data_IF_255449661850
#
_entry.id   IF_255449661850
#
_cell.length_a   1.000
_cell.length_b   1.000
_cell.length_c   1.000
_cell.angle_alpha   90.00
_cell.angle_beta   90.00
_cell.angle_gamma   90.00
#
_symmetry.space_group_name_H-M   'P 1'
#
loop_
_entity.id
_entity.type
_entity.pdbx_description
1 polymer ?
#
# COMPACT_ATOMS: atom_id res chain seq x y z
N UNK A 1 -6.40 -12.61 10.18
CA UNK A 1 -7.40 -12.67 9.20
C UNK A 1 -7.25 -11.27 8.26
N UNK A 2 -7.64 -10.89 7.12
CA UNK A 2 -8.04 -10.00 6.41
C UNK A 2 -7.34 -9.99 5.31
N UNK A 3 -6.99 -8.69 4.50
CA UNK A 3 -6.60 -7.97 2.98
C UNK A 3 -5.08 -8.38 3.26
N UNK A 4 -4.40 -9.71 4.35
CA UNK A 4 -2.84 -9.91 4.72
C UNK A 4 -3.18 -11.79 3.99
N UNK A 5 -4.12 -12.24 3.83
CA UNK A 5 -4.13 -13.42 3.12
C UNK A 5 -4.98 -13.22 1.84
N UNK A 6 -4.31 -13.53 0.92
CA UNK A 6 -4.73 -13.37 -0.86
C UNK A 6 -6.57 -13.77 -1.27
N UNK A 7 -6.46 -15.13 -0.45
CA UNK A 7 -7.13 -16.10 -0.63
C UNK A 7 -9.16 -15.31 -0.28
N UNK A 8 -8.41 -14.67 1.28
CA UNK A 8 -9.76 -13.99 2.21
C UNK A 8 -9.74 -12.79 1.68
N UNK A 9 -8.73 -12.17 1.22
CA UNK A 9 -8.89 -10.35 0.45
C UNK A 9 -9.82 -10.44 -0.71
N UNK A 10 -9.73 -11.71 -1.56
CA UNK A 10 -10.03 -11.78 -2.56
C UNK A 10 -11.98 -12.29 -2.58
N UNK A 11 -12.56 -12.87 -1.65
CA UNK A 11 -13.59 -13.30 -1.06
C UNK A 11 -13.84 -11.89 -0.59
N UNK A 12 -13.51 -11.04 0.38
CA UNK A 12 -13.71 -9.76 0.78
C UNK A 12 -14.00 -9.05 -0.63
N UNK A 13 -13.28 -8.89 -1.52
CA UNK A 13 -13.30 -7.89 -2.90
C UNK A 13 -14.59 -8.45 -3.15
N UNK A 14 -14.65 -9.46 -3.96
CA UNK A 14 -16.22 -10.24 -4.39
C UNK A 14 -17.29 -9.71 -3.51
N UNK A 15 -17.50 -9.88 -2.21
CA UNK A 15 -18.40 -9.66 -1.35
C UNK A 15 -18.98 -8.05 -1.36
N UNK A 16 -17.43 -7.16 -1.46
CA UNK A 16 -18.28 -6.24 -1.60
C UNK A 16 -18.84 -5.64 -2.86
N UNK A 17 -18.23 -6.02 -4.05
CA UNK A 17 -18.54 -5.83 -5.56
C UNK A 17 -19.84 -6.52 -5.26
N UNK A 18 -20.44 -7.29 -4.94
CA UNK A 18 -21.81 -7.69 -5.55
C UNK A 18 -22.54 -6.74 -4.48
N UNK A 19 -22.18 -6.30 -3.30
CA UNK A 19 -23.16 -5.56 -2.13
C UNK A 19 -23.38 -3.98 -2.74
N UNK A 20 -21.72 -3.59 -3.54
CA UNK A 20 -21.96 -1.93 -4.16
C UNK A 20 -23.50 -2.07 -5.18
N UNK A 21 -22.59 -3.17 -6.67
CA UNK A 21 -23.19 -3.16 -7.04
C UNK A 21 -24.85 -3.82 -7.09
N UNK A 22 -25.38 -4.83 -6.51
CA UNK A 22 -26.23 -4.83 -6.03
C UNK A 22 -27.63 -3.71 -5.96
N UNK A 23 -26.78 -3.31 -4.63
CA UNK A 23 -27.53 -1.63 -4.23
C UNK A 23 -27.94 -0.67 -5.63
N UNK A 24 -26.56 -0.39 -6.19
CA UNK A 24 -26.95 0.46 -7.37
C UNK A 24 -27.91 -0.25 -8.32
N UNK A 25 -28.40 -1.60 -8.88
CA UNK A 25 -28.98 -1.85 -9.49
C UNK A 25 -30.45 -1.73 -9.06
N UNK A 26 -30.30 -1.84 -7.33
CA UNK A 26 -31.52 -1.57 -6.69
C UNK A 26 -32.38 -0.22 -6.89
N UNK A 27 -31.41 0.69 -6.33
CA UNK A 27 -31.63 2.17 -6.85
C UNK A 27 -32.02 2.26 -8.02
N UNK A 28 -31.34 1.68 -9.39
CA UNK A 28 -31.83 1.60 -10.72
C UNK A 28 -33.23 1.55 -11.30
N UNK A 29 -33.33 0.68 -10.37
CA UNK A 29 -35.37 0.69 -10.60
C UNK A 29 -36.28 1.53 -10.09
N UNK A 30 -35.81 2.56 -9.64
CA UNK A 30 -36.29 4.24 -9.43
C UNK A 30 -36.38 5.18 -10.93
N UNK A 31 -35.56 4.69 -11.37
CA UNK A 31 -34.85 5.62 -12.96
C UNK A 31 -34.74 6.96 -11.87
N UNK A 32 -33.36 6.69 -11.23
CA UNK A 32 -32.99 8.46 -11.08
C UNK A 32 -32.47 9.13 -11.80
N UNK A 33 -32.47 10.41 -11.79
CA UNK A 33 -31.88 11.14 -12.90
C UNK A 33 -30.16 11.18 -13.10
N UNK A 34 -29.61 10.58 -12.17
CA UNK A 34 -28.52 10.26 -11.88
C UNK A 34 -28.19 9.69 -10.76
N UNK A 35 -27.29 8.21 -11.25
CA UNK A 35 -26.70 7.18 -11.01
C UNK A 35 -25.61 7.28 -10.83
N UNK A 36 -24.96 7.02 -9.39
CA UNK A 36 -23.20 6.89 -9.33
C UNK A 36 -22.72 5.77 -8.54
N UNK A 37 -22.33 4.20 -9.22
CA UNK A 37 -21.61 3.31 -8.45
C UNK A 37 -20.45 3.35 -8.46
N UNK A 38 -19.68 3.14 -7.41
CA UNK A 38 -18.26 3.08 -7.17
C UNK A 38 -17.93 1.83 -6.97
N UNK A 39 -16.76 1.00 -7.88
CA UNK A 39 -16.45 -0.28 -8.10
C UNK A 39 -15.27 -0.26 -7.65
N UNK A 40 -14.73 -0.26 -6.18
CA UNK A 40 -13.52 -0.43 -5.61
C UNK A 40 -12.73 -1.94 -5.86
N UNK A 41 -13.14 -2.67 -6.03
CA UNK A 41 -12.70 -3.96 -6.18
C UNK A 41 -11.56 -4.31 -7.45
N UNK A 42 -12.05 -3.03 -8.39
CA UNK A 42 -11.26 -2.92 -9.48
C UNK A 42 -10.16 -2.56 -9.33
N UNK A 43 -9.96 -1.98 -8.75
CA UNK A 43 -7.99 -1.54 -7.94
C UNK A 43 -7.94 -2.31 -6.39
N UNK A 44 -8.60 -2.41 -5.48
CA UNK A 44 -8.43 -3.82 -4.51
C UNK A 44 -7.53 -5.19 -5.44
N UNK A 45 -8.20 -5.41 -6.15
CA UNK A 45 -7.93 -6.62 -6.81
C UNK A 45 -6.54 -6.59 -7.43
N UNK A 46 -6.01 -5.69 -8.12
CA UNK A 46 -4.66 -5.07 -8.07
C UNK A 46 -3.49 -5.10 -7.10
N UNK A 47 -3.66 -4.50 -6.42
CA UNK A 47 -2.90 -4.60 -5.14
C UNK A 47 -2.89 -5.75 -4.39
N UNK A 48 -4.23 -6.75 -4.66
CA UNK A 48 -4.06 -8.07 -4.04
C UNK A 48 -3.50 -9.41 -4.77
N UNK A 49 -3.33 -9.58 -5.98
CA UNK A 49 -3.22 -10.31 -7.51
C UNK A 49 -1.93 -10.04 -7.61
N UNK A 50 -1.91 -8.61 -7.74
CA UNK A 50 -0.37 -7.91 -8.41
C UNK A 50 0.67 -8.48 -8.80
N UNK A 51 1.39 -9.05 -6.80
CA UNK A 51 2.57 -10.00 -6.34
C UNK A 51 2.98 -11.16 -7.48
N UNK A 52 1.52 -11.88 -8.16
CA UNK A 52 1.49 -13.20 -7.65
C UNK A 52 1.44 -12.96 -9.84
N UNK A 53 0.61 -12.41 -10.33
CA UNK A 53 0.27 -12.34 -11.94
C UNK A 53 2.33 -11.96 -12.33
N UNK A 54 2.51 -12.81 -13.53
CA UNK A 54 3.58 -12.30 -14.68
C UNK A 54 3.88 -11.02 -14.93
N UNK A 55 5.41 -10.67 -14.84
CA UNK A 55 6.20 -11.52 -13.82
C UNK A 55 6.22 -11.64 -12.44
N UNK A 56 5.98 -12.74 -11.85
CA UNK A 56 5.75 -12.84 -9.83
C UNK A 56 7.14 -11.63 -9.45
N UNK A 57 6.78 -11.81 -8.46
CA UNK A 57 7.17 -10.95 -7.29
C UNK A 57 8.41 -11.95 -6.88
N UNK A 58 9.90 -11.84 -6.47
CA UNK A 58 10.33 -12.68 -5.64
C UNK A 58 9.90 -13.11 -4.67
N UNK A 59 9.77 -14.58 -4.59
CA UNK A 59 9.50 -15.28 -3.18
C UNK A 59 7.86 -15.50 -3.52
N UNK A 60 7.65 -15.29 -4.21
CA UNK A 60 5.88 -15.18 -4.23
C UNK A 60 5.43 -16.35 -4.19
N UNK A 61 4.43 -17.01 -3.66
CA UNK A 61 4.06 -18.48 -3.52
C UNK A 61 3.57 -18.97 -4.25
N UNK A 62 3.70 -20.10 -4.89
CA UNK A 62 4.07 -20.63 -6.53
C UNK A 62 2.28 -20.87 -7.01
N UNK A 63 1.76 -21.82 -5.60
CA UNK A 63 -0.18 -21.96 -6.03
C UNK A 63 -0.84 -20.93 -6.22
N UNK A 64 -0.18 -19.62 -5.51
CA UNK A 64 -0.90 -18.62 -6.01
C UNK A 64 -0.62 -18.24 -7.72
N UNK A 65 1.27 -18.12 -7.83
CA UNK A 65 1.17 -17.63 -9.15
C UNK A 65 0.48 -18.40 -9.86
N UNK A 66 0.12 -19.46 -10.01
CA UNK A 66 -0.96 -20.11 -10.51
C UNK A 66 -2.31 -19.68 -10.95
N UNK A 67 -2.83 -19.35 -9.71
CA UNK A 67 -4.22 -19.05 -9.53
C UNK A 67 -4.10 -17.80 -9.66
N UNK A 68 -3.64 -16.81 -9.79
CA UNK A 68 -3.93 -15.30 -9.57
C UNK A 68 -4.47 -14.66 -10.97
N UNK A 69 -3.78 -15.06 -12.14
CA UNK A 69 -4.10 -14.45 -13.61
C UNK A 69 -5.35 -14.96 -13.77
N UNK A 70 -6.09 -16.25 -13.60
CA UNK A 70 -7.46 -16.21 -14.21
C UNK A 70 -8.53 -15.96 -12.88
N UNK A 71 -7.98 -15.40 -12.08
CA UNK A 71 -8.71 -15.11 -11.07
C UNK A 71 -9.34 -13.68 -10.89
N UNK A 72 -8.11 -12.80 -11.58
CA UNK A 72 -8.32 -11.64 -11.67
C UNK A 72 -8.95 -11.29 -13.33
N UNK A 73 -8.97 -12.11 -14.21
CA UNK A 73 -9.65 -11.80 -15.30
C UNK A 73 -11.09 -12.31 -14.76
N UNK A 74 -11.58 -13.01 -14.14
CA UNK A 74 -12.94 -13.57 -13.67
C UNK A 74 -13.69 -12.64 -13.15
N UNK A 75 -12.91 -12.26 -12.31
CA UNK A 75 -13.16 -10.43 -11.32
C UNK A 75 -13.61 -9.52 -12.60
N UNK A 76 -13.06 -9.66 -13.63
CA UNK A 76 -12.99 -8.66 -14.27
C UNK A 76 -14.56 -8.63 -15.09
N UNK A 77 -14.40 -9.98 -15.52
CA UNK A 77 -15.88 -10.33 -16.26
C UNK A 77 -16.96 -10.42 -15.36
N UNK A 78 -16.94 -10.08 -14.19
CA UNK A 78 -17.94 -9.95 -13.16
C UNK A 78 -18.67 -8.76 -13.58
N UNK A 79 -17.35 -7.80 -13.25
CA UNK A 79 -17.71 -6.44 -13.38
C UNK A 79 -18.54 -6.17 -14.68
N UNK A 80 -18.30 -6.87 -15.93
CA UNK A 80 -18.78 -6.51 -17.15
C UNK A 80 -20.06 -7.02 -17.12
N UNK A 81 -20.32 -8.34 -16.52
CA UNK A 81 -22.18 -8.81 -16.37
C UNK A 81 -22.91 -8.07 -15.40
N UNK A 82 -21.96 -6.87 -14.19
CA UNK A 82 -22.82 -6.10 -13.42
C UNK A 82 -22.97 -4.35 -14.56
N UNK A 83 -22.16 -4.60 -15.54
CA UNK A 83 -21.83 -3.39 -16.24
C UNK A 83 -23.40 -3.58 -17.26
N UNK A 84 -23.38 -4.78 -17.66
CA UNK A 84 -25.06 -5.00 -18.70
C UNK A 84 -25.69 -5.30 -17.72
N UNK A 85 -26.23 -5.88 -16.54
CA UNK A 85 -27.66 -5.64 -16.01
C UNK A 85 -28.06 -4.56 -15.76
N UNK A 86 -26.89 -3.01 -15.59
CA UNK A 86 -27.19 -1.88 -15.53
C UNK A 86 -27.61 -1.38 -16.61
N UNK A 87 -27.54 -1.73 -17.79
CA UNK A 87 -27.37 -1.30 -19.49
C UNK A 87 -28.94 -2.01 -19.66
N UNK A 88 -29.03 -2.84 -19.43
CA UNK A 88 -30.65 -3.50 -19.41
C UNK A 88 -31.89 -2.73 -18.52
N UNK A 89 -31.53 -2.28 -17.29
CA UNK A 89 -32.07 -1.06 -16.79
C UNK A 89 -32.34 0.08 -17.45
N UNK A 90 -31.10 0.23 -18.17
CA UNK A 90 -31.34 1.92 -18.67
C UNK A 90 -30.11 1.38 -20.21
N UNK A 91 -31.31 1.56 -21.30
CA UNK A 91 -30.21 1.22 -22.91
C UNK A 91 -29.72 2.49 -23.12
N UNK A 92 -28.73 2.21 -23.89
CA UNK A 92 -27.83 3.66 -24.57
C UNK A 92 -28.80 4.53 -25.50
N UNK A 93 -30.00 3.93 -25.44
CA UNK A 93 -30.70 4.19 -26.67
C UNK A 93 -31.55 5.80 -25.57
N UNK A 94 -31.33 5.60 -24.08
CA UNK A 94 -32.15 6.25 -23.28
C UNK A 94 -31.67 6.91 -22.35
N UNK A 95 -30.33 6.70 -22.19
CA UNK A 95 -29.48 7.03 -20.97
C UNK A 95 -27.97 7.12 -21.31
N UNK A 96 -27.49 8.54 -21.08
CA UNK A 96 -26.02 8.39 -21.29
C UNK A 96 -25.10 7.41 -19.91
N UNK A 97 -24.55 6.56 -20.37
CA UNK A 97 -23.85 5.76 -19.19
C UNK A 97 -22.08 6.65 -19.61
N UNK A 98 -21.44 6.87 -18.34
CA UNK A 98 -20.17 7.01 -18.40
C UNK A 98 -19.27 5.81 -17.34
N UNK A 99 -18.48 5.57 -17.83
CA UNK A 99 -17.65 4.98 -17.27
C UNK A 99 -15.99 5.46 -16.90
N UNK A 100 -15.49 5.92 -15.42
CA UNK A 100 -14.46 6.81 -15.41
C UNK A 100 -13.62 5.90 -14.11
N UNK A 101 -12.38 5.71 -14.43
CA UNK A 101 -11.07 5.13 -13.77
C UNK A 101 -10.26 6.28 -14.01
N UNK A 102 -9.60 7.33 -12.68
CA UNK A 102 -8.94 8.42 -12.25
C UNK A 102 -7.43 8.14 -12.74
N UNK A 103 -7.10 6.53 -12.49
CA UNK A 103 -6.25 6.30 -13.08
C UNK A 103 -6.04 4.58 -13.31
N UNK A 104 -4.94 4.48 -14.01
CA UNK A 104 -4.74 3.33 -14.96
C UNK A 104 -3.89 2.22 -13.22
N UNK A 105 -4.07 0.70 -13.95
CA UNK A 105 -3.03 -0.18 -12.94
C UNK A 105 -1.88 -0.73 -13.42
N UNK A 106 -0.97 -0.70 -12.78
CA UNK A 106 0.61 -1.37 -13.36
C UNK A 106 0.59 -3.23 -13.47
N UNK A 107 0.64 -3.47 -14.30
CA UNK A 107 0.00 -5.26 -14.23
C UNK A 107 0.98 -5.87 -15.18
N UNK A 108 2.17 -5.58 -15.18
CA UNK A 108 2.91 -6.20 -15.87
C UNK A 108 4.84 -6.11 -15.36
N UNK A 109 5.77 -6.28 -16.21
CA UNK A 109 7.18 -5.97 -15.44
C UNK A 109 7.15 -4.73 -15.88
N UNK A 110 5.82 -3.58 -15.69
CA UNK A 110 6.24 -2.26 -14.94
C UNK A 110 5.77 -2.47 -13.81
N UNK A 111 5.56 -2.71 -13.10
CA UNK A 111 5.36 -2.56 -11.22
C UNK A 111 6.51 -2.84 -10.71
N UNK A 112 6.66 -1.74 -10.03
CA UNK A 112 7.44 -1.84 -8.86
C UNK A 112 7.62 -3.09 -8.37
N UNK A 113 8.36 -3.33 -7.47
CA UNK A 113 9.34 -4.70 -6.62
C UNK A 113 8.80 -4.32 -4.96
N UNK A 114 8.56 -3.22 -4.45
CA UNK A 114 8.05 -2.52 -3.47
C UNK A 114 6.56 -3.33 -2.96
N UNK A 115 6.27 -3.63 -1.97
CA UNK A 115 4.58 -4.66 -1.56
C UNK A 115 3.73 -3.55 -2.07
N UNK A 116 2.86 -4.08 -2.28
CA UNK A 116 1.52 -3.80 -2.83
C UNK A 116 0.34 -3.70 -1.64
N UNK A 117 0.28 -2.32 -1.15
CA UNK A 117 -0.86 -3.09 0.38
C UNK A 117 -1.38 -2.09 -0.43
N UNK A 118 -3.06 -2.76 0.51
CA UNK A 118 -4.64 -1.78 -0.17
C UNK A 118 -4.53 -0.24 0.84
N UNK A 119 -3.01 -0.64 1.68
CA UNK A 119 -3.14 0.83 2.42
C UNK A 119 -1.74 1.79 1.93
N UNK A 120 -2.41 2.76 1.98
CA UNK A 120 -1.46 3.82 0.96
C UNK A 120 -0.38 4.01 0.46
N UNK A 121 1.02 3.74 1.64
CA UNK A 121 1.93 3.62 1.50
C UNK A 121 2.82 3.84 0.22
N UNK A 122 2.61 2.33 -0.66
CA UNK A 122 3.19 2.63 -1.60
C UNK A 122 2.02 2.03 -3.17
N UNK A 123 0.75 1.87 -2.53
CA UNK A 123 -0.34 1.57 -3.55
C UNK A 123 -0.33 2.72 -4.91
N UNK A 124 -0.09 4.38 -4.61
CA UNK A 124 0.36 4.93 -6.43
C UNK A 124 1.42 4.34 -6.61
N UNK A 125 2.21 3.85 -6.60
CA UNK A 125 3.57 3.26 -7.32
C UNK A 125 2.63 2.19 -8.07
N UNK A 126 2.29 1.35 -7.54
CA UNK A 126 1.37 0.34 -8.62
C UNK A 126 0.28 0.90 -9.74
N UNK A 127 0.35 2.25 -9.51
CA UNK A 127 -0.92 3.05 -10.48
C UNK A 127 0.06 3.59 -12.09
N UNK A 128 -0.63 3.48 -12.64
CA UNK A 128 -0.50 4.07 -14.32
C UNK A 128 -1.19 5.56 -13.86
N UNK A 129 -0.80 6.94 -14.34
CA UNK A 129 -0.73 7.77 -14.16
C UNK A 129 -2.36 8.41 -15.29
N UNK A 130 -2.67 7.62 -15.97
CA UNK A 130 -3.99 7.77 -17.02
C UNK A 130 -4.11 6.75 -16.83
N UNK A 131 -5.70 6.37 -16.61
CA UNK A 131 -6.85 6.01 -16.49
C UNK A 131 -7.90 5.82 -17.47
N UNK A 132 -9.58 5.70 -17.68
CA UNK A 132 -9.98 5.49 -18.21
C UNK A 132 -11.21 6.46 -18.24
N UNK A 133 -11.49 7.06 -19.32
CA UNK A 133 -12.84 7.88 -19.58
C UNK A 133 -13.50 7.20 -20.73
N UNK A 134 -15.14 6.81 -20.40
CA UNK A 134 -15.81 6.16 -21.72
C UNK A 134 -17.35 7.00 -21.35
N UNK A 135 -17.37 7.21 -22.17
CA UNK A 135 -18.95 8.12 -22.43
C UNK A 135 -19.86 7.67 -23.60
N UNK A 136 -20.86 7.12 -23.59
CA UNK A 136 -21.45 6.48 -24.36
C UNK A 136 -23.34 6.55 -23.94
N UNK A 137 -24.04 6.94 -25.06
CA UNK A 137 -25.58 6.81 -25.18
C UNK A 137 -26.56 7.91 -25.58
N UNK A 138 -27.75 8.51 -24.62
CA UNK A 138 -28.56 9.23 -25.06
C UNK A 138 -27.87 10.94 -24.43
N UNK A 139 -28.04 11.81 -25.90
CA UNK A 139 -27.33 13.11 -25.28
C UNK A 139 -25.80 13.22 -25.51
N UNK A 140 -24.99 12.42 -25.67
CA UNK A 140 -23.91 11.97 -26.72
C UNK A 140 -23.48 12.38 -27.57
N UNK A 141 -23.44 13.13 -28.48
CA UNK A 141 -22.32 13.75 -30.01
C UNK A 141 -21.20 13.57 -30.28
N UNK A 142 -20.94 11.78 -29.84
CA UNK A 142 -19.33 11.38 -30.12
C UNK A 142 -18.53 11.64 -31.07
N UNK A 143 -17.70 12.50 -30.59
CA UNK A 143 -16.60 12.75 -31.55
C UNK A 143 -14.82 12.89 -31.23
N UNK A 144 -14.62 12.51 -29.89
CA UNK A 144 -13.89 12.39 -29.26
C UNK A 144 -13.34 10.37 -29.36
N UNK A 145 -11.38 10.60 -29.52
CA UNK A 145 -10.81 9.69 -29.91
C UNK A 145 -10.05 9.43 -28.37
N UNK A 146 -8.94 8.03 -28.50
CA UNK A 146 -8.59 7.56 -27.70
C UNK A 146 -6.96 8.80 -27.44
N UNK A 147 -7.07 9.36 -26.37
CA UNK A 147 -5.81 10.10 -26.49
C UNK A 147 -6.04 11.61 -26.10
N UNK A 148 -7.16 11.72 -26.46
CA UNK A 148 -7.40 13.04 -25.97
C UNK A 148 -7.58 13.44 -24.33
N UNK A 149 -6.56 14.78 -23.47
CA UNK A 149 -6.02 14.80 -22.59
C UNK A 149 -7.81 15.47 -21.49
N UNK A 150 -8.17 14.87 -20.43
CA UNK A 150 -9.06 14.45 -19.99
C UNK A 150 -8.68 14.86 -18.44
N UNK A 151 -9.41 15.54 -17.76
CA UNK A 151 -8.88 15.90 -15.95
C UNK A 151 -9.90 15.09 -15.14
N UNK A 152 -9.72 15.09 -13.90
CA UNK A 152 -10.73 14.46 -12.72
C UNK A 152 -11.97 15.47 -12.53
N UNK A 153 -11.14 17.11 -12.88
CA UNK A 153 -12.10 17.98 -12.70
C UNK A 153 -13.04 18.34 -14.03
N UNK A 154 -13.07 18.19 -15.54
CA UNK A 154 -13.78 17.57 -16.11
C UNK A 154 -15.33 16.83 -16.43
N UNK A 155 -14.92 15.69 -15.03
CA UNK A 155 -16.24 14.67 -14.65
C UNK A 155 -17.47 15.60 -14.41
N UNK A 156 -17.61 16.09 -13.58
CA UNK A 156 -18.57 17.02 -13.18
C UNK A 156 -19.13 17.57 -14.28
N UNK A 157 -18.33 18.77 -14.69
CA UNK A 157 -18.91 19.62 -15.78
C UNK A 157 -19.67 18.87 -16.56
N UNK A 158 -18.87 17.56 -17.15
CA UNK A 158 -19.33 16.61 -18.08
C UNK A 158 -21.48 16.38 -17.69
N UNK A 159 -21.28 15.82 -16.19
CA UNK A 159 -22.38 15.26 -15.64
C UNK A 159 -23.42 16.06 -16.05
N UNK A 160 -22.87 17.77 -15.43
CA UNK A 160 -23.85 18.40 -15.57
C UNK A 160 -24.22 19.21 -17.21
N UNK A 161 -23.65 19.02 -17.72
CA UNK A 161 -23.77 19.20 -19.28
C UNK A 161 -24.92 18.01 -20.00
N UNK A 162 -24.86 16.94 -19.28
CA UNK A 162 -26.15 15.88 -19.77
C UNK A 162 -27.09 15.75 -19.15
N UNK A 163 -27.26 16.64 -17.47
CA UNK A 163 -28.39 16.61 -17.33
C UNK A 163 -28.95 17.93 -17.06
N UNK A 164 -28.60 18.74 -18.05
CA UNK A 164 -29.03 20.14 -18.46
C UNK A 164 -28.95 21.42 -17.98
N UNK A 165 -28.15 21.22 -16.48
CA UNK A 165 -27.91 21.80 -15.31
C UNK A 165 -26.61 22.82 -15.71
N UNK A 166 -26.75 23.96 -15.10
CA UNK A 166 -26.24 25.48 -15.10
C UNK A 166 -24.24 25.05 -14.47
N UNK A 167 -23.11 24.97 -15.62
CA UNK A 167 -22.10 24.97 -14.91
C UNK A 167 -21.79 25.97 -13.61
N UNK A 168 -20.81 24.96 -12.96
CA UNK A 168 -20.07 25.97 -11.53
C UNK A 168 -18.99 26.91 -12.22
N UNK A 169 -19.57 28.35 -11.80
CA UNK A 169 -19.11 29.28 -11.57
C UNK A 169 -17.43 28.77 -11.81
N UNK A 170 -16.72 28.28 -10.84
CA UNK A 170 -15.38 28.21 -10.20
C UNK A 170 -15.18 26.81 -10.46
N UNK A 171 -15.75 26.20 -11.32
CA UNK A 171 -15.04 24.89 -11.58
C UNK A 171 -13.80 24.98 -12.51
N UNK A 172 -13.06 23.72 -12.09
CA UNK A 172 -11.71 24.11 -13.26
C UNK A 172 -11.90 23.56 -14.25
N UNK A 173 -12.42 22.51 -14.37
CA UNK A 173 -12.43 21.69 -15.61
C UNK A 173 -14.31 22.43 -16.39
N UNK A 174 -14.20 21.53 -17.76
CA UNK A 174 -15.15 21.68 -18.54
C UNK A 174 -15.92 20.30 -18.97
N UNK A 175 -16.62 20.23 -19.76
CA UNK A 175 -17.81 19.41 -20.21
C UNK A 175 -16.71 18.62 -21.43
N UNK A 176 -16.44 17.02 -21.13
CA UNK A 176 -15.52 16.73 -22.33
C UNK A 176 -16.20 16.62 -23.68
N UNK A 177 -15.59 16.40 -24.64
CA UNK A 177 -15.93 16.07 -25.88
C UNK A 177 -17.52 15.59 -26.22
N UNK A 178 -18.19 15.61 -27.42
CA UNK A 178 -19.79 14.74 -27.33
C UNK A 178 -20.69 15.28 -26.18
N UNK A 179 -20.41 16.33 -25.43
CA UNK A 179 -21.78 16.63 -24.50
C UNK A 179 -21.91 18.26 -24.54
N UNK A 180 -22.77 18.47 -25.43
CA UNK A 180 -23.12 20.35 -25.13
C UNK A 180 -23.79 20.53 -23.92
N UNK A 181 -23.03 21.25 -23.15
CA UNK A 181 -23.60 22.22 -21.91
C UNK A 181 -24.78 22.79 -22.48
N UNK A 182 -26.00 22.94 -21.91
CA UNK A 182 -26.77 24.44 -22.16
C UNK A 182 -26.30 25.24 -21.78
N UNK A 183 -26.46 26.30 -22.64
CA UNK A 183 -26.22 27.53 -22.30
C UNK A 183 -26.88 28.36 -21.41
N UNK A 184 -26.38 28.17 -19.98
CA UNK A 184 -27.41 28.91 -19.24
C UNK A 184 -26.12 30.13 -17.94
N UNK A 185 -26.48 30.58 -17.38
CA UNK A 185 -25.45 31.35 -16.54
C UNK A 185 -24.60 30.73 -15.83
N UNK A 186 -23.51 30.56 -15.33
CA UNK A 186 -22.86 29.95 -14.62
C UNK A 186 -23.31 30.19 -13.14
N UNK A 187 -23.01 29.04 -12.13
CA UNK A 187 -24.13 29.23 -10.77
C UNK A 187 -22.90 28.73 -9.56
N UNK A 188 -22.83 29.87 -8.83
CA UNK A 188 -22.22 29.55 -7.84
C UNK A 188 -22.69 28.38 -6.27
N UNK A 189 -22.59 27.05 -7.31
CA UNK A 189 -23.02 26.20 -6.26
C UNK A 189 -23.15 26.04 -4.83
N UNK A 190 -21.47 26.44 -4.57
CA UNK A 190 -20.44 26.62 -3.05
C UNK A 190 -21.99 27.60 -2.00
N UNK A 191 -22.66 28.71 -3.22
CA UNK A 191 -23.49 29.36 -2.15
C UNK A 191 -24.58 28.82 -2.32
N UNK A 192 -25.16 27.68 -3.22
CA UNK A 192 -26.63 27.61 -3.13
C UNK A 192 -26.81 26.43 -2.08
N UNK A 193 -25.65 25.36 -1.77
CA UNK A 193 -25.62 24.00 -1.26
C UNK A 193 -23.92 24.37 -0.75
N UNK A 194 -24.01 24.71 0.30
CA UNK A 194 -22.74 25.19 1.20
C UNK A 194 -21.89 23.54 1.68
N UNK A 195 -20.71 23.23 1.27
CA UNK A 195 -20.03 21.82 1.77
C UNK A 195 -21.01 21.58 3.21
N UNK A 196 -21.65 22.44 4.47
CA UNK A 196 -22.05 21.94 5.97
C UNK A 196 -23.59 21.66 5.54
N UNK A 197 -24.05 21.93 4.51
CA UNK A 197 -25.38 20.71 4.19
C UNK A 197 -25.12 19.61 3.98
N UNK A 198 -24.29 19.02 3.61
CA UNK A 198 -23.99 17.66 2.96
C UNK A 198 -23.40 16.87 4.53
N UNK A 199 -23.14 17.23 5.74
CA UNK A 199 -23.45 16.56 6.75
C UNK A 199 -24.44 15.52 6.92
N UNK A 200 -24.19 14.32 6.64
CA UNK A 200 -24.98 13.44 7.00
C UNK A 200 -25.45 13.39 8.56
N UNK A 201 -26.34 13.74 9.34
CA UNK A 201 -26.35 13.79 10.71
C UNK A 201 -25.75 12.24 11.00
N UNK A 202 -24.38 12.30 11.33
CA UNK A 202 -24.03 10.80 12.25
C UNK A 202 -24.57 10.87 13.53
N UNK A 203 -25.63 10.41 14.04
CA UNK A 203 -25.87 10.20 15.26
C UNK A 203 -24.25 9.57 15.47
N UNK A 204 -23.87 10.06 16.30
CA UNK A 204 -22.69 9.77 17.13
C UNK A 204 -23.08 7.97 17.92
N UNK A 205 -23.37 6.83 17.40
CA UNK A 205 -23.22 5.85 18.05
C UNK A 205 -22.12 5.66 19.01
N UNK A 206 -21.91 5.27 20.06
CA UNK A 206 -20.67 5.14 20.69
C UNK A 206 -21.15 3.72 20.49
N UNK A 207 -19.85 2.99 19.68
CA UNK A 207 -20.46 1.41 19.52
C UNK A 207 -20.20 0.84 21.19
N UNK A 208 -21.09 -0.10 21.36
CA UNK A 208 -20.95 -0.65 22.23
C UNK A 208 -19.63 -1.57 22.44
N UNK A 209 -19.15 -1.99 23.88
CA UNK A 209 -17.69 -2.86 23.87
C UNK A 209 -17.65 -4.31 23.28
N UNK A 210 -19.06 -4.86 23.04
CA UNK A 210 -19.25 -6.13 22.36
C UNK A 210 -19.37 -5.96 21.10
N UNK A 211 -19.57 -4.57 20.21
CA UNK A 211 -19.40 -4.55 18.67
C UNK A 211 -17.91 -4.24 18.11
N UNK A 212 -17.08 -3.60 18.97
CA UNK A 212 -15.62 -3.27 19.09
C UNK A 212 -14.87 -4.24 19.16
N UNK A 213 -15.07 -5.60 20.26
CA UNK A 213 -15.28 -6.67 20.95
C UNK A 213 -14.90 -7.25 19.33
N UNK A 214 -16.37 -7.40 18.56
CA UNK A 214 -16.47 -8.56 17.43
C UNK A 214 -15.54 -7.62 16.27
N UNK A 215 -15.70 -6.29 16.37
CA UNK A 215 -14.63 -5.99 15.42
C UNK A 215 -13.00 -6.29 15.57
N UNK A 216 -12.70 -6.17 17.10
CA UNK A 216 -11.18 -6.64 16.84
C UNK A 216 -11.10 -8.18 16.78
N UNK A 217 -12.23 -9.05 17.05
CA UNK A 217 -12.12 -10.28 16.77
C UNK A 217 -12.23 -10.41 15.08
N UNK A 218 -12.53 -9.69 14.50
CA UNK A 218 -12.72 -9.81 12.81
C UNK A 218 -11.49 -9.07 12.05
N UNK A 219 -10.66 -8.69 13.01
CA UNK A 219 -9.49 -7.94 12.73
C UNK A 219 -9.60 -7.02 11.99
N UNK A 220 -11.02 -5.94 12.26
CA UNK A 220 -10.94 -4.48 11.70
C UNK A 220 -10.42 -3.34 12.46
N UNK A 221 -9.95 -3.90 13.70
CA UNK A 221 -9.28 -3.14 14.68
C UNK A 221 -7.81 -3.27 15.33
N UNK A 222 -7.37 -4.29 14.52
CA UNK A 222 -5.94 -4.60 14.97
C UNK A 222 -5.25 -3.46 13.99
N UNK A 223 -4.16 -2.82 14.75
CA UNK A 223 -3.22 -1.29 14.67
C UNK A 223 -3.14 -1.87 13.21
N UNK A 224 -3.60 -1.62 11.98
CA UNK A 224 -3.11 -1.13 10.73
C UNK A 224 -3.94 -0.45 10.48
N UNK A 225 -3.50 0.29 9.22
CA UNK A 225 -4.17 1.33 9.06
C UNK A 225 -5.80 0.83 8.13
N UNK A 226 -6.51 0.62 9.00
CA UNK A 226 -7.81 0.49 8.60
C UNK A 226 -8.76 1.55 8.71
N UNK A 227 -9.25 1.89 7.33
CA UNK A 227 -10.12 3.66 8.17
C UNK A 227 -11.13 3.10 8.58
N UNK A 228 -11.13 4.04 9.75
CA UNK A 228 -12.05 4.54 11.14
C UNK A 228 -12.22 6.09 11.03
N UNK A 229 -12.71 6.53 10.30
CA UNK A 229 -13.16 7.83 10.29
C UNK A 229 -14.10 7.84 8.73
N UNK A 230 -15.51 7.96 9.36
CA UNK A 230 -16.50 8.83 8.41
C UNK A 230 -15.91 10.69 9.01
N UNK A 231 -15.09 10.84 7.63
CA UNK A 231 -14.68 12.23 7.73
C UNK A 231 -13.35 12.71 6.76
N UNK A 232 -13.77 13.72 5.87
CA UNK A 232 -12.52 13.90 4.87
C UNK A 232 -11.46 13.50 5.30
N UNK A 233 -10.89 12.65 4.19
CA UNK A 233 -9.62 11.58 3.84
C UNK A 233 -8.13 12.31 3.45
N UNK A 234 -8.10 13.23 3.81
CA UNK A 234 -7.52 14.30 3.87
C UNK A 234 -5.47 14.08 4.25
N UNK A 235 -5.91 13.50 5.83
CA UNK A 235 -4.08 12.94 5.23
C UNK A 235 -3.70 11.93 4.13
N UNK A 236 -4.96 11.02 3.93
CA UNK A 236 -4.24 10.14 2.88
C UNK A 236 -4.39 10.95 1.47
N UNK A 237 -5.20 11.92 1.26
CA UNK A 237 -4.88 12.87 0.08
C UNK A 237 -3.85 13.45 -0.19
N UNK A 238 -3.14 13.90 1.39
CA UNK A 238 -1.68 14.86 1.30
C UNK A 238 -0.95 14.03 1.06
N UNK A 239 -1.10 12.50 1.63
CA UNK A 239 -0.20 11.42 0.92
C UNK A 239 0.39 10.54 -0.48
N UNK A 240 -0.60 10.95 -0.40
CA UNK A 240 -0.73 10.74 -2.51
C UNK A 240 -0.45 11.91 -3.21
N UNK A 241 -0.83 12.85 -2.58
CA UNK A 241 -0.03 14.04 -3.22
C UNK A 241 1.55 14.33 -2.98
N UNK A 242 1.77 13.83 -2.20
CA UNK A 242 2.91 13.61 -1.69
C UNK A 242 3.70 12.60 -2.83
N UNK A 243 3.49 11.31 -2.72
CA UNK A 243 3.92 10.41 -3.86
C UNK A 243 3.73 11.15 -5.15
N UNK A 244 2.94 11.97 -5.84
CA UNK A 244 3.15 12.33 -7.23
C UNK A 244 3.81 13.36 -7.19
N UNK A 245 3.94 14.28 -6.01
CA UNK A 245 4.85 15.31 -6.20
C UNK A 245 6.33 14.18 -6.20
N UNK A 246 6.91 13.39 -5.53
CA UNK A 246 7.81 12.46 -5.98
C UNK A 246 8.38 11.99 -6.95
N UNK A 247 7.37 11.33 -7.16
CA UNK A 247 7.47 10.36 -9.06
C UNK A 247 7.87 11.75 -9.88
N UNK A 248 7.46 13.07 -9.99
CA UNK A 248 8.05 14.21 -10.55
C UNK A 248 9.14 14.73 -10.59
N UNK A 249 9.45 14.07 -9.42
CA UNK A 249 11.29 14.64 -8.91
C UNK A 249 10.72 16.10 -8.12
N UNK A 250 10.11 16.32 -7.68
CA UNK A 250 9.69 17.75 -6.93
C UNK A 250 10.03 17.08 -5.58
N UNK A 251 10.78 17.64 -5.11
CA UNK A 251 11.12 16.91 -3.88
C UNK A 251 10.48 17.61 -2.62
N UNK A 252 10.92 19.11 -2.52
CA UNK A 252 10.14 19.76 -1.75
C UNK A 252 8.45 19.48 -1.39
N UNK A 253 7.91 19.66 -2.42
CA UNK A 253 6.38 19.68 -2.54
C UNK A 253 6.38 18.48 -2.07
N UNK A 254 6.77 17.31 -2.63
CA UNK A 254 6.85 15.65 -2.26
C UNK A 254 6.68 15.57 -0.18
N UNK A 255 8.30 16.11 0.36
CA UNK A 255 8.23 16.85 1.78
C UNK A 255 6.92 17.34 2.26
N UNK A 256 6.51 18.57 1.88
CA UNK A 256 5.84 19.38 2.09
C UNK A 256 4.35 18.46 2.68
N UNK A 257 3.88 17.90 1.71
CA UNK A 257 2.84 17.05 1.27
C UNK A 257 2.31 16.33 2.59
N UNK A 258 3.57 15.26 2.75
CA UNK A 258 4.37 14.12 3.65
C UNK A 258 3.87 14.77 4.94
N UNK A 259 4.61 16.04 5.55
CA UNK A 259 4.38 16.53 6.49
C UNK A 259 2.88 16.74 6.61
N UNK A 260 2.24 17.66 6.42
CA UNK A 260 0.99 17.63 6.11
C UNK A 260 -0.02 17.00 6.71
N UNK A 261 0.19 15.34 5.68
CA UNK A 261 -0.33 14.05 6.21
C UNK A 261 0.09 13.70 7.77
N UNK A 262 1.01 13.76 8.38
CA UNK A 262 1.43 13.33 9.40
C UNK A 262 0.72 14.56 10.64
N UNK A 263 1.02 15.80 9.79
CA UNK A 263 0.70 16.88 10.49
C UNK A 263 -1.58 16.26 10.92
N UNK A 264 -2.42 16.22 10.11
CA UNK A 264 -3.34 15.72 10.18
C UNK A 264 -3.85 14.62 10.73
N UNK A 265 -2.83 13.42 10.78
CA UNK A 265 -2.52 12.48 11.33
C UNK A 265 -1.66 12.00 12.15
N UNK A 266 -1.27 12.23 13.36
CA UNK A 266 -0.02 11.88 13.27
C UNK A 266 0.62 10.04 14.12
N UNK A 267 -0.70 9.72 14.10
CA UNK A 267 -0.72 7.90 13.93
C UNK A 267 -0.23 7.29 12.49
N UNK A 268 -0.37 7.74 11.23
CA UNK A 268 -0.44 7.66 10.22
C UNK A 268 0.86 7.13 9.92
N UNK A 269 0.99 5.60 9.37
CA UNK A 269 2.52 5.32 9.58
C UNK A 269 3.22 5.44 8.23
N UNK A 270 2.14 5.84 7.10
CA UNK A 270 2.42 5.97 5.44
C UNK A 270 3.47 7.28 5.29
N UNK A 271 2.83 8.05 5.78
CA UNK A 271 3.64 9.32 5.17
C UNK A 271 5.15 9.29 6.13
N UNK A 272 5.60 8.80 6.76
CA UNK A 272 7.07 8.33 7.87
C UNK A 272 7.51 7.75 6.64
N UNK A 273 7.23 6.57 6.02
CA UNK A 273 7.86 5.57 5.50
C UNK A 273 8.15 6.46 3.84
N UNK A 274 7.14 6.92 3.30
CA UNK A 274 7.25 7.55 1.65
C UNK A 274 8.37 8.67 2.18
N UNK A 275 8.79 9.74 3.48
CA UNK A 275 9.39 10.64 3.93
C UNK A 275 11.04 9.79 3.87
N UNK A 276 10.85 8.41 4.80
CA UNK A 276 12.15 7.99 4.58
C UNK A 276 12.18 7.40 2.86
N UNK A 277 11.84 7.17 1.79
CA UNK A 277 11.96 7.00 0.71
C UNK A 277 12.92 8.07 0.06
N UNK A 278 12.01 9.35 0.52
CA UNK A 278 12.38 10.72 -0.40
C UNK A 278 13.41 10.85 0.22
N UNK A 279 14.23 10.94 1.73
CA UNK A 279 15.32 11.25 2.13
C UNK A 279 16.56 9.88 2.03
N UNK A 280 16.13 9.03 1.56
CA UNK A 280 17.03 7.78 1.28
C UNK A 280 17.42 8.43 -0.27
N UNK A 281 16.79 8.47 -0.98
CA UNK A 281 16.85 9.11 -2.73
C UNK A 281 17.25 10.43 -2.80
N UNK A 282 17.19 11.16 -1.65
CA UNK A 282 18.63 13.02 -1.76
C UNK A 282 19.39 12.41 -0.97
N UNK A 283 19.88 11.36 -0.30
CA UNK A 283 21.02 10.78 0.63
C UNK A 283 20.99 11.39 1.95
N UNK A 284 19.93 11.75 2.40
CA UNK A 284 19.80 12.31 3.37
C UNK A 284 19.11 11.09 4.66
N UNK A 285 20.27 9.93 4.49
CA UNK A 285 20.26 8.55 5.02
C UNK A 285 19.73 8.58 7.12
N UNK A 286 20.25 9.68 7.73
CA UNK A 286 19.63 9.58 8.95
C UNK A 286 18.82 9.95 9.08
N UNK A 287 17.75 10.94 8.58
CA UNK A 287 16.40 11.47 8.32
C UNK A 287 15.51 10.07 7.69
N UNK A 288 15.90 9.59 6.80
CA UNK A 288 15.60 8.10 6.19
C UNK A 288 15.40 7.29 7.00
N UNK A 289 16.54 6.90 7.88
CA UNK A 289 16.52 5.71 9.40
C UNK A 289 15.43 6.45 10.49
N UNK A 290 15.34 7.49 10.73
CA UNK A 290 14.22 8.01 12.10
C UNK A 290 13.06 7.76 11.18
N UNK A 291 12.46 8.26 10.40
CA UNK A 291 11.28 8.04 9.38
C UNK A 291 11.03 6.74 9.16
N UNK A 292 11.76 5.97 9.24
CA UNK A 292 11.78 4.07 9.09
C UNK A 292 10.92 4.05 10.11
N UNK A 293 12.42 4.31 11.72
CA UNK A 293 11.73 3.58 12.75
C UNK A 293 10.36 4.15 12.86
N UNK A 294 10.53 5.46 13.05
CA UNK A 294 9.09 6.11 13.29
C UNK A 294 7.75 5.41 12.61
N UNK A 295 7.65 4.70 10.80
CA UNK A 295 6.54 3.90 10.72
C UNK A 295 7.04 2.89 11.09
N UNK A 296 7.86 2.35 11.93
CA UNK A 296 7.56 1.15 12.26
C UNK A 296 7.06 1.02 13.64
N UNK A 297 7.21 1.61 14.50
CA UNK A 297 6.76 1.66 15.81
C UNK A 297 5.41 2.13 15.75
N UNK A 298 4.77 2.94 14.62
CA UNK A 298 3.46 3.25 14.24
C UNK A 298 2.94 2.23 13.66
N UNK A 299 3.23 1.25 13.83
CA UNK A 299 2.84 -0.26 12.75
C UNK A 299 2.29 -0.09 11.10
N UNK A 300 3.74 0.39 10.40
CA UNK A 300 3.25 0.27 9.23
C UNK A 300 3.14 -1.33 8.61
N UNK A 301 2.33 -1.23 8.11
CA UNK A 301 2.05 -2.41 7.27
C UNK A 301 3.06 -2.93 6.34
N UNK A 302 3.22 -4.37 6.27
CA UNK A 302 4.70 -4.56 5.96
C UNK A 302 5.78 -4.19 6.65
N UNK A 303 6.13 -3.66 7.57
CA UNK A 303 7.23 -3.18 8.08
C UNK A 303 8.27 -3.63 8.20
N UNK A 304 8.16 -5.57 7.96
CA UNK A 304 9.21 -5.97 8.25
C UNK A 304 10.19 -5.97 7.41
N UNK A 305 8.96 -6.18 5.90
CA UNK A 305 9.86 -6.11 4.48
C UNK A 305 10.52 -4.66 4.32
N UNK A 306 9.57 -3.79 4.97
CA UNK A 306 10.20 -2.19 4.62
C UNK A 306 11.49 -2.18 5.36
N UNK A 307 11.53 -3.11 6.42
CA UNK A 307 13.18 -2.86 7.27
C UNK A 307 14.31 -3.47 6.42
N UNK A 308 13.48 -4.71 5.65
CA UNK A 308 14.81 -5.72 5.03
C UNK A 308 15.37 -5.16 3.86
N UNK A 309 14.05 -4.45 3.21
CA UNK A 309 14.61 -3.64 1.73
C UNK A 309 15.42 -2.37 2.33
N UNK A 310 15.27 -1.61 3.22
CA UNK A 310 15.93 -0.38 3.80
C UNK A 310 17.34 -0.94 4.11
N UNK A 311 17.94 -2.50 4.88
CA UNK A 311 18.92 -3.25 4.26
C UNK A 311 19.89 -3.69 3.58
N UNK A 312 18.91 -3.78 2.57
CA UNK A 312 19.38 -4.43 1.08
C UNK A 312 20.02 -3.14 0.55
N UNK A 313 19.18 -2.05 0.82
CA UNK A 313 19.63 -0.65 0.03
C UNK A 313 20.98 0.11 0.59
N UNK A 314 21.52 -0.41 2.02
CA UNK A 314 22.12 0.18 2.57
C UNK A 314 23.47 -0.99 2.26
N UNK A 315 23.48 -2.28 1.59
CA UNK A 315 24.10 -3.09 1.42
C UNK A 315 24.65 -2.79 0.14
N UNK A 316 24.08 -2.76 -0.84
CA UNK A 316 24.22 -2.61 -1.85
C UNK A 316 25.38 -1.01 -2.56
N UNK A 317 24.89 -0.16 -1.62
CA UNK A 317 25.87 0.84 -1.29
C UNK A 317 26.89 0.59 -0.24
N UNK A 318 26.99 -0.10 0.04
CA UNK A 318 28.27 -0.31 0.80
C UNK A 318 28.46 0.08 2.18
N UNK A 319 27.57 0.71 2.40
CA UNK A 319 26.65 1.36 3.75
C UNK A 319 26.92 0.72 5.03
N UNK A 320 27.70 -0.04 5.74
CA UNK A 320 27.45 -1.73 6.26
C UNK A 320 27.66 -1.03 7.69
N UNK A 321 28.29 -0.01 8.31
CA UNK A 321 27.80 0.76 9.44
C UNK A 321 26.35 1.15 9.58
N UNK A 322 25.49 1.81 8.75
CA UNK A 322 24.61 2.56 8.55
C UNK A 322 23.26 0.99 8.71
N UNK A 323 23.64 0.29 7.88
CA UNK A 323 23.23 -1.25 7.87
C UNK A 323 23.23 -1.87 9.53
N UNK A 324 24.49 -1.73 10.09
CA UNK A 324 24.70 -2.29 11.46
C UNK A 324 23.99 -1.34 12.34
N UNK A 325 23.77 0.20 12.44
CA UNK A 325 22.76 0.86 13.10
C UNK A 325 21.49 0.64 12.88
N UNK A 326 20.90 1.19 11.82
CA UNK A 326 19.57 0.77 11.49
C UNK A 326 18.92 -0.72 12.04
N UNK A 327 19.85 -1.89 11.79
CA UNK A 327 19.51 -2.97 12.17
C UNK A 327 19.06 -3.03 13.76
N UNK A 328 20.23 -2.67 14.46
CA UNK A 328 20.39 -2.77 16.20
C UNK A 328 19.21 -2.21 16.63
N UNK A 329 19.04 -0.76 16.12
CA UNK A 329 17.64 -0.10 16.38
C UNK A 329 16.14 -0.43 16.53
N UNK A 330 16.08 -1.50 15.15
CA UNK A 330 15.11 -2.17 15.05
C UNK A 330 15.22 -3.37 15.65
N UNK A 331 15.62 -3.75 16.13
CA UNK A 331 15.82 -4.94 17.60
C UNK A 331 14.62 -4.62 18.29
N UNK A 332 14.44 -3.83 18.56
CA UNK A 332 13.99 -3.20 19.56
C UNK A 332 12.18 -3.34 19.55
N UNK A 333 11.48 -2.74 18.18
CA UNK A 333 10.76 -3.06 17.71
C UNK A 333 10.48 -4.14 17.17
N UNK A 334 11.31 -5.37 16.52
CA UNK A 334 11.35 -7.24 16.07
C UNK A 334 11.49 -7.34 17.66
N UNK A 335 11.51 -7.28 18.76
CA UNK A 335 11.82 -8.31 19.68
C UNK A 335 12.09 -9.60 19.23
N UNK A 336 11.17 -10.36 18.82
CA UNK A 336 11.06 -11.99 18.62
C UNK A 336 11.60 -12.16 16.87
N UNK A 337 12.17 -11.15 16.43
CA UNK A 337 12.88 -11.26 15.11
C UNK A 337 14.26 -12.20 15.12
N UNK A 338 14.75 -13.33 15.10
CA UNK A 338 16.36 -13.98 15.27
C UNK A 338 17.04 -13.69 14.52
N UNK A 339 16.35 -13.68 12.72
CA UNK A 339 16.99 -12.83 11.67
C UNK A 339 17.01 -11.82 11.83
N UNK A 340 16.72 -10.93 12.09
CA UNK A 340 16.91 -9.35 12.17
C UNK A 340 18.28 -9.62 13.51
N UNK A 341 18.36 -9.95 14.87
CA UNK A 341 19.34 -10.30 15.36
C UNK A 341 20.89 -10.97 14.60
N UNK A 342 20.27 -11.94 14.32
CA UNK A 342 21.23 -12.43 13.11
C UNK A 342 21.97 -11.43 12.51
N UNK A 343 21.24 -10.68 11.82
CA UNK A 343 21.92 -9.61 10.65
C UNK A 343 22.61 -8.93 11.61
N UNK A 344 22.39 -7.82 12.81
CA UNK A 344 22.67 -7.30 13.84
C UNK A 344 24.53 -8.27 14.17
N UNK A 345 24.33 -9.32 14.16
CA UNK A 345 25.34 -9.96 14.18
C UNK A 345 26.62 -10.36 13.37
N UNK A 346 25.90 -10.63 11.89
CA UNK A 346 26.42 -10.45 10.71
C UNK A 346 27.11 -9.19 10.27
N UNK A 347 26.37 -7.78 10.79
CA UNK A 347 27.11 -6.84 10.28
C UNK A 347 27.83 -6.10 11.27
N UNK A 348 28.05 -6.37 12.15
CA UNK A 348 28.89 -6.00 13.70
C UNK A 348 30.46 -6.98 13.29
N UNK A 349 30.21 -8.19 13.18
CA UNK A 349 31.41 -9.08 12.06
C UNK A 349 31.76 -8.18 11.21
N UNK A 350 31.20 -8.21 9.65
CA UNK A 350 31.73 -7.30 8.59
C UNK A 350 32.60 -6.04 8.86
N UNK A 351 31.78 -5.41 9.97
CA UNK A 351 32.64 -4.31 10.51
C UNK A 351 34.03 -4.33 11.07
N UNK A 352 34.33 -5.60 11.73
CA UNK A 352 35.53 -6.50 12.17
C UNK A 352 34.99 -5.57 14.21
N UNK A 353 34.35 -5.25 14.76
CA UNK A 353 33.15 -5.07 15.68
C UNK A 353 33.38 -6.18 16.52
N UNK A 354 34.84 -7.16 16.96
CA UNK A 354 34.30 -8.09 17.41
C UNK A 354 33.86 -8.59 18.71
N UNK A 355 34.20 -6.82 19.59
CA UNK A 355 33.60 -7.06 20.99
C UNK A 355 31.98 -6.67 20.95
N UNK A 356 31.92 -5.71 19.95
CA UNK A 356 30.45 -5.67 20.22
C UNK A 356 29.05 -6.85 19.85
N UNK A 357 30.36 -7.28 18.82
CA UNK A 357 29.64 -8.44 18.14
C UNK A 357 29.09 -9.54 19.32
N UNK A 358 30.31 -9.93 20.13
CA UNK A 358 29.88 -10.98 21.08
C UNK A 358 29.32 -10.97 22.17
N UNK A 359 29.17 -9.61 22.81
CA UNK A 359 28.13 -8.65 23.76
C UNK A 359 26.85 -8.71 22.92
N UNK A 360 26.19 -7.98 21.88
CA UNK A 360 25.55 -8.92 21.29
C UNK A 360 24.71 -9.91 20.79
N UNK A 361 25.63 -11.11 20.80
CA UNK A 361 25.60 -12.73 20.77
C UNK A 361 24.96 -13.09 21.85
N UNK A 362 25.42 -12.94 23.16
CA UNK A 362 25.17 -13.51 24.27
C UNK A 362 23.87 -12.77 24.24
N UNK A 363 23.12 -11.63 24.03
CA UNK A 363 21.79 -11.56 24.07
C UNK A 363 20.84 -12.09 23.12
N UNK A 364 21.42 -12.32 21.73
CA UNK A 364 20.47 -13.17 21.01
C UNK A 364 21.22 -14.63 21.50
N UNK A 365 21.48 -15.37 21.64
CA UNK A 365 21.44 -16.68 22.51
C UNK A 365 20.79 -16.77 23.15
N UNK A 366 21.19 -15.70 24.55
CA UNK A 366 19.20 -15.57 25.47
C UNK A 366 18.56 -15.97 25.32
N UNK A 367 17.54 -15.09 24.04
CA UNK A 367 16.40 -14.98 23.52
C UNK A 367 16.42 -15.93 22.60
N UNK A 368 17.16 -16.60 21.57
CA UNK A 368 17.17 -17.67 20.57
C UNK A 368 18.38 -18.67 20.98
N UNK A 369 17.73 -19.84 21.90
CA UNK A 369 19.02 -20.46 22.48
C UNK A 369 18.69 -21.84 21.43
N UNK A 370 18.01 -21.96 20.58
CA UNK A 370 17.95 -22.69 19.51
C UNK A 370 18.00 -22.68 17.93
N UNK A 371 18.01 -21.26 17.87
CA UNK A 371 18.10 -20.90 16.50
C UNK A 371 19.37 -20.87 15.63
N UNK A 372 19.57 -21.80 14.65
CA UNK A 372 20.62 -22.15 14.17
C UNK A 372 21.37 -20.87 13.62
N UNK A 373 20.65 -20.42 12.93
CA UNK A 373 21.65 -18.99 12.39
C UNK A 373 21.87 -17.78 13.55
N UNK A 374 21.17 -17.58 14.80
CA UNK A 374 21.98 -16.68 15.87
C UNK A 374 22.98 -17.67 16.36
N UNK A 375 23.30 -18.83 16.37
CA UNK A 375 23.90 -19.90 17.25
C UNK A 375 25.28 -19.37 16.32
N UNK A 376 25.03 -19.61 14.75
CA UNK A 376 26.15 -19.75 13.92
C UNK A 376 26.55 -18.25 13.57
N UNK A 377 26.20 -16.83 13.75
CA UNK A 377 26.80 -15.85 14.19
C UNK A 377 27.21 -15.47 15.59
N UNK A 378 26.46 -16.06 16.31
CA UNK A 378 27.19 -15.97 17.80
C UNK A 378 28.56 -16.55 17.87
N UNK A 379 28.63 -17.82 16.87
CA UNK A 379 29.96 -18.82 17.37
C UNK A 379 31.07 -18.06 16.37
N UNK A 380 30.69 -17.27 15.46
CA UNK A 380 31.33 -16.64 14.54
C UNK A 380 32.05 -15.18 15.15
N UNK A 381 31.42 -14.71 15.86
CA UNK A 381 31.22 -13.00 16.59
C UNK A 381 32.45 -13.56 18.17
N UNK A 382 32.40 -14.55 18.42
CA UNK A 382 33.10 -14.94 19.93
C UNK A 382 34.56 -15.69 18.95
N UNK A 383 34.58 -16.21 18.03
CA UNK A 383 35.67 -16.57 17.32
C UNK A 383 36.54 -15.11 16.59
N UNK A 384 35.60 -14.09 16.17
CA UNK A 384 36.23 -12.91 16.18
C UNK A 384 36.95 -11.91 17.47
N UNK A 385 36.38 -12.02 17.99
CA UNK A 385 36.95 -11.76 19.66
C UNK A 385 37.94 -12.63 20.59
N UNK A 386 38.66 -13.38 19.92
CA UNK A 386 39.46 -15.10 20.28
C UNK A 386 38.76 -15.67 21.92
N UNK A 387 37.74 -15.72 21.84
CA UNK A 387 36.94 -16.47 22.64
C UNK A 387 36.59 -17.74 21.82
N UNK A 388 37.78 -18.72 21.82
CA UNK A 388 37.85 -20.32 21.13
C UNK A 388 36.42 -20.99 21.99
N UNK A 389 36.60 -20.92 23.16
CA UNK A 389 35.86 -21.91 23.64
C UNK A 389 34.47 -21.37 23.69
N UNK A 390 33.57 -20.28 23.82
CA UNK A 390 32.70 -19.93 23.03
C UNK A 390 32.27 -20.06 21.77
N UNK A 391 33.09 -19.54 20.64
CA UNK A 391 33.09 -20.32 19.62
C UNK A 391 32.66 -21.71 19.10
N UNK A 392 33.88 -22.52 19.67
CA UNK A 392 33.11 -24.21 19.47
C UNK A 392 31.92 -24.33 20.07
N UNK A 393 32.04 -24.00 21.50
CA UNK A 393 30.27 -24.45 21.68
C UNK A 393 29.29 -23.82 20.90
N UNK A 394 28.87 -22.67 20.89
CA UNK A 394 27.85 -22.09 19.76
C UNK A 394 27.94 -22.74 18.76
N UNK A 395 29.34 -22.92 17.71
CA UNK A 395 28.76 -23.12 16.33
C UNK A 395 29.04 -24.78 16.24
N UNK A 396 29.24 -25.86 17.29
CA UNK A 396 28.60 -27.26 17.51
C UNK A 396 27.15 -27.43 17.48
N UNK A 397 26.45 -26.32 18.56
CA UNK A 397 24.87 -26.47 18.88
C UNK A 397 24.42 -25.92 17.56
N UNK A 398 24.50 -25.12 16.57
CA UNK A 398 24.32 -24.46 15.16
C UNK A 398 24.28 -26.11 14.14
N UNK A 399 25.48 -26.45 14.17
CA UNK A 399 25.43 -27.48 13.49
C UNK A 399 24.41 -28.93 13.60
N UNK A 400 24.60 -29.09 14.68
CA UNK A 400 23.63 -29.79 15.20
C UNK A 400 22.09 -29.38 15.08
N UNK A 401 21.42 -28.35 15.17
CA UNK A 401 20.61 -28.23 14.66
C UNK A 401 19.94 -27.89 13.03
N UNK A 402 21.27 -27.34 12.23
CA UNK A 402 21.27 -27.39 10.58
C UNK A 402 22.97 -27.64 10.71
N UNK A 403 23.24 -29.43 10.34
CA UNK A 403 24.27 -29.42 9.57
C UNK A 403 24.38 -29.23 7.89
N UNK A 404 23.74 -28.33 7.18
CA UNK A 404 24.42 -27.82 5.95
C UNK A 404 24.45 -26.24 5.99
N UNK A 405 25.75 -26.30 6.97
CA UNK A 405 26.18 -25.22 7.09
C UNK A 405 27.80 -25.41 6.81
N UNK A 406 28.39 -25.44 5.50
CA UNK A 406 29.63 -25.87 5.35
C UNK A 406 30.43 -24.38 5.61
N UNK A 407 30.78 -23.74 5.31
CA UNK A 407 31.66 -22.36 6.61
C UNK A 407 31.96 -22.27 7.50
N UNK A 408 30.59 -22.35 8.30
CA UNK A 408 30.71 -22.80 9.59
C UNK A 408 31.70 -24.42 10.03
N UNK A 409 31.54 -25.27 9.38
CA UNK A 409 32.58 -26.68 9.22
C UNK A 409 33.42 -25.81 9.21
N UNK A 410 33.79 -25.13 8.07
CA UNK A 410 35.61 -25.08 7.88
C UNK A 410 35.70 -23.81 9.54
N UNK A 411 35.19 -23.12 9.58
CA UNK A 411 35.60 -22.00 11.06
C UNK A 411 35.88 -23.01 11.68
N UNK A 412 35.57 -23.54 12.05
CA UNK A 412 34.94 -24.85 13.44
C UNK A 412 36.54 -25.24 13.59
N UNK A 413 36.77 -25.81 11.90
CA UNK A 413 38.05 -26.63 11.93
C UNK A 413 39.43 -25.47 11.66
N UNK A 414 39.44 -23.95 11.87
CA UNK A 414 40.59 -23.44 12.16
C UNK A 414 40.90 -23.00 13.68
N UNK A 415 39.82 -23.66 14.49
CA UNK A 415 39.87 -23.27 15.74
C UNK A 415 40.27 -24.66 16.59
N UNK A 416 40.59 -25.65 16.12
CA UNK A 416 41.49 -26.96 16.30
C UNK A 416 42.40 -26.32 16.30
#
# INVERSE_FOLDING_TARGET
RGMADPIDGFRRILVGTRVYMGAALKIAESKPHLLMAYCIGTDEIGHLLGPYLPPASPGADPALVQAAPPAVERYFAVVDRWLGRLLEQCPLSECAVLVVSDHGFKWGSDRPREFSGVAAATAALWHRPKGIFVLAGNGVTAKGRTGEPASVYDVAPTVAGLLGLPLGASWPGKPLPGVTAAVREKVAWSELVPPESYRPRVQEVKPSAEYVAQLKALGYLEGGETQGGSGSNTEGELNNLGLLHLEAGRLQEAEEAFKKAIAANPAYASPHYNLRRLYFESGRYEDADRELLEALRLGLRDGRGALQRALADYERLGLRERAASLASSAVTLFPRDALLRAAVLRYLLELNRCGEAVEKAREAVSAFPQDAAVLAFAGLSAACAGDTASAKTWMERSLALNPNQPELKQALRMLE
#
